data_IF_894276307618
#
_entry.id   IF_894276307618
#
_cell.length_a   1.000
_cell.length_b   1.000
_cell.length_c   1.000
_cell.angle_alpha   90.00
_cell.angle_beta   90.00
_cell.angle_gamma   90.00
#
_symmetry.space_group_name_H-M   'P 1'
#
loop_
_entity.id
_entity.type
_entity.pdbx_description
1 polymer ?
#
# COMPACT_ATOMS: atom_id res chain seq x y z
N UNK A 1 -11.37 -13.44 41.77
CA UNK A 1 -11.97 -12.26 40.30
C UNK A 1 -11.40 -12.70 38.77
N UNK A 2 -10.41 -14.00 38.61
CA UNK A 2 -9.98 -14.75 37.71
C UNK A 2 -10.31 -14.40 36.56
N UNK A 3 -11.75 -15.06 36.71
CA UNK A 3 -12.71 -15.16 35.34
C UNK A 3 -12.73 -13.60 33.98
N UNK A 4 -12.61 -12.43 34.98
CA UNK A 4 -13.29 -11.49 34.72
C UNK A 4 -11.43 -11.09 33.42
N UNK A 5 -10.54 -10.81 34.46
CA UNK A 5 -9.24 -11.00 34.33
C UNK A 5 -9.20 -11.94 32.63
N UNK A 6 -9.39 -12.73 32.79
CA UNK A 6 -9.56 -13.57 31.39
C UNK A 6 -10.44 -13.43 30.21
N UNK A 7 -11.25 -12.74 30.10
CA UNK A 7 -12.15 -12.01 29.44
C UNK A 7 -12.11 -11.02 28.68
N UNK A 8 -11.25 -9.62 29.70
CA UNK A 8 -10.80 -8.83 29.60
C UNK A 8 -8.96 -8.79 28.95
N UNK A 9 -9.00 -9.64 29.13
CA UNK A 9 -7.22 -10.26 28.34
C UNK A 9 -7.46 -10.72 26.96
N UNK A 10 -8.34 -11.64 26.40
CA UNK A 10 -9.13 -12.13 25.59
C UNK A 10 -9.88 -10.66 24.44
N UNK A 11 -10.65 -10.22 25.12
CA UNK A 11 -11.16 -9.10 24.41
C UNK A 11 -10.18 -8.19 24.19
N UNK A 12 -9.13 -8.06 24.53
CA UNK A 12 -7.79 -7.10 24.35
C UNK A 12 -7.03 -7.90 23.04
N UNK A 13 -6.74 -8.76 23.10
CA UNK A 13 -6.27 -9.86 22.14
C UNK A 13 -7.05 -9.64 21.11
N UNK A 14 -8.03 -9.94 21.06
CA UNK A 14 -8.95 -10.33 19.86
C UNK A 14 -9.14 -9.07 19.14
N UNK A 15 -9.13 -7.38 19.98
CA UNK A 15 -9.19 -6.39 19.43
C UNK A 15 -7.91 -6.55 18.54
N UNK A 16 -6.51 -6.66 18.91
CA UNK A 16 -5.18 -6.41 18.27
C UNK A 16 -5.57 -6.84 17.16
N UNK A 17 -5.34 -8.49 17.06
CA UNK A 17 -5.77 -9.04 16.42
C UNK A 17 -6.93 -8.85 15.04
N UNK A 18 -7.80 -7.83 15.86
CA UNK A 18 -8.47 -7.47 14.14
C UNK A 18 -8.11 -6.11 13.94
N UNK A 19 -7.56 -5.56 14.51
CA UNK A 19 -6.31 -4.20 14.51
C UNK A 19 -5.33 -4.92 13.27
N UNK A 20 -4.80 -5.67 13.25
CA UNK A 20 -3.82 -6.29 12.54
C UNK A 20 -4.30 -6.88 11.74
N UNK A 21 -5.57 -7.31 11.19
CA UNK A 21 -6.17 -7.80 10.30
C UNK A 21 -6.67 -7.10 9.39
N UNK A 22 -6.92 -5.94 10.10
CA UNK A 22 -7.79 -5.00 8.82
C UNK A 22 -6.42 -4.01 8.45
N UNK A 23 -5.26 -3.52 9.04
CA UNK A 23 -4.10 -3.39 8.81
C UNK A 23 -3.18 -4.45 7.79
N UNK A 24 -3.38 -5.63 7.37
CA UNK A 24 -3.05 -6.72 6.94
C UNK A 24 -3.83 -6.87 5.32
N UNK A 25 -5.38 -6.09 6.03
CA UNK A 25 -6.33 -5.90 4.28
C UNK A 25 -6.04 -4.37 4.20
N UNK A 26 -5.13 -3.75 4.54
CA UNK A 26 -5.36 -2.27 4.30
C UNK A 26 -3.93 -2.07 3.29
N UNK A 27 -2.78 -2.82 3.53
CA UNK A 27 -1.59 -2.05 4.08
C UNK A 27 -0.24 -2.76 2.86
N UNK A 28 -0.02 -3.79 1.99
CA UNK A 28 0.90 -4.08 1.68
C UNK A 28 1.07 -4.52 0.20
N UNK A 29 0.29 -5.66 -0.21
CA UNK A 29 0.50 -6.28 -1.75
C UNK A 29 -0.50 -5.67 -2.37
N UNK A 30 -1.98 -4.68 -1.96
CA UNK A 30 -1.99 -3.63 -2.91
C UNK A 30 -1.61 -2.92 -3.29
N UNK A 31 -0.99 -2.30 -2.32
CA UNK A 31 -0.07 -0.89 -2.97
C UNK A 31 1.40 -1.53 -3.90
N UNK A 32 1.81 -2.89 -3.30
CA UNK A 32 2.49 -3.31 -4.24
C UNK A 32 2.02 -3.88 -5.98
N UNK A 33 1.46 -4.74 -5.63
CA UNK A 33 0.84 -4.80 -7.11
C UNK A 33 0.59 -3.18 -8.10
N UNK A 34 -0.10 -2.75 -7.39
CA UNK A 34 -0.49 -1.17 -8.02
C UNK A 34 0.67 -0.24 -8.48
N UNK A 35 1.55 -0.26 -7.59
CA UNK A 35 2.83 0.23 -8.11
C UNK A 35 3.50 -0.77 -9.48
N UNK A 36 3.65 -1.76 -8.90
CA UNK A 36 3.89 -2.87 -10.62
C UNK A 36 3.31 -2.51 -11.51
N UNK A 37 1.87 -2.65 -11.79
CA UNK A 37 0.74 -2.65 -12.56
C UNK A 37 1.42 -0.75 -13.35
N UNK A 38 1.51 0.10 -12.46
CA UNK A 38 1.65 1.51 -12.87
C UNK A 38 3.18 1.66 -14.08
N UNK A 39 4.42 0.63 -13.02
CA UNK A 39 5.83 1.00 -13.67
C UNK A 39 5.49 -0.11 -15.21
N UNK A 40 5.30 -1.30 -14.87
CA UNK A 40 4.69 -1.96 -16.32
C UNK A 40 3.76 -0.93 -17.74
N UNK A 41 2.79 -0.33 -17.05
CA UNK A 41 2.24 0.62 -18.04
C UNK A 41 2.75 1.96 -18.61
N UNK A 42 3.49 2.45 -17.59
CA UNK A 42 4.54 3.26 -18.16
C UNK A 42 6.42 2.84 -18.84
N UNK A 43 6.37 1.33 -18.34
CA UNK A 43 7.34 1.34 -19.28
C UNK A 43 6.79 0.43 -21.03
N UNK A 44 5.40 0.58 -21.14
CA UNK A 44 5.10 -0.04 -22.46
C UNK A 44 5.70 0.39 -23.89
N UNK A 45 5.51 1.73 -23.64
CA UNK A 45 6.66 2.20 -24.99
C UNK A 45 7.90 2.48 -25.08
N UNK A 46 8.09 1.36 -24.40
CA UNK A 46 9.51 1.20 -24.38
C UNK A 46 10.56 2.15 -23.86
N UNK A 47 10.13 3.05 -23.04
CA UNK A 47 11.09 4.81 -22.09
C UNK A 47 10.06 5.02 -21.39
N UNK A 48 10.64 4.89 -20.10
CA UNK A 48 9.50 6.13 -19.53
C UNK A 48 10.24 7.50 -19.23
N UNK A 49 9.09 8.30 -20.02
CA UNK A 49 9.50 9.62 -19.79
C UNK A 49 9.01 10.30 -18.61
N UNK A 50 9.84 11.67 -18.50
CA UNK A 50 9.71 12.53 -17.24
C UNK A 50 7.90 12.58 -16.96
N UNK A 51 7.52 12.85 -18.26
CA UNK A 51 6.24 13.21 -17.65
C UNK A 51 4.89 11.92 -17.51
N UNK A 52 4.99 10.77 -17.89
CA UNK A 52 4.52 9.82 -17.29
C UNK A 52 5.14 9.40 -16.17
N UNK A 53 6.06 9.70 -14.91
CA UNK A 53 6.39 9.59 -13.73
C UNK A 53 5.82 10.62 -13.47
N UNK A 54 5.39 11.58 -14.34
CA UNK A 54 4.78 12.74 -13.07
C UNK A 54 3.42 12.41 -13.35
N UNK A 55 2.49 12.00 -13.98
CA UNK A 55 1.05 11.49 -14.56
C UNK A 55 1.07 10.27 -13.26
N UNK A 56 1.81 9.72 -13.18
CA UNK A 56 1.77 8.36 -12.45
C UNK A 56 2.27 8.81 -10.72
N UNK A 57 2.73 10.06 -10.75
CA UNK A 57 2.73 10.27 -9.63
C UNK A 57 1.09 11.54 -9.13
N UNK A 58 0.73 12.03 -10.25
CA UNK A 58 -0.71 12.58 -10.13
C UNK A 58 -2.00 11.32 -9.43
N UNK A 59 -1.98 10.34 -10.30
CA UNK A 59 -2.93 9.38 -10.48
C UNK A 59 -2.60 8.49 -8.64
N UNK A 60 -1.07 8.80 -8.31
CA UNK A 60 -1.19 7.98 -6.83
C UNK A 60 -2.11 8.89 -6.07
N UNK A 61 -1.41 10.12 -5.81
CA UNK A 61 -1.95 10.67 -4.96
C UNK A 61 -3.75 11.59 -5.43
N UNK A 62 -4.05 11.03 -6.34
CA UNK A 62 -5.28 11.87 -6.29
C UNK A 62 -6.69 10.22 -6.20
N UNK A 63 -6.37 9.13 -6.03
CA UNK A 63 -7.00 7.58 -6.04
C UNK A 63 -7.28 7.97 -4.45
N UNK A 64 -8.20 7.64 -4.39
CA UNK A 64 -8.80 7.37 -2.78
C UNK A 64 -8.66 6.34 -2.26
N UNK A 65 -7.80 5.00 -2.78
CA UNK A 65 -7.73 3.98 -1.94
C UNK A 65 -6.13 3.74 -2.21
N UNK A 66 -5.32 4.88 -3.08
CA UNK A 66 -3.99 4.71 -2.89
C UNK A 66 -3.83 6.11 -1.59
N UNK A 67 -4.32 6.70 -1.62
CA UNK A 67 -4.92 8.25 -0.21
C UNK A 67 -4.55 7.61 0.97
N UNK A 68 -4.79 5.95 1.26
CA UNK A 68 -4.20 5.29 2.47
C UNK A 68 -2.85 5.00 2.82
N UNK A 69 -1.90 5.34 1.63
CA UNK A 69 -0.67 4.90 1.81
C UNK A 69 -0.13 6.29 1.64
N UNK A 70 1.00 6.36 2.40
CA UNK A 70 2.10 7.10 2.54
C UNK A 70 2.39 7.52 0.48
N UNK A 71 2.32 8.89 0.08
CA UNK A 71 2.63 8.88 -1.21
C UNK A 71 4.27 8.84 -1.57
N UNK A 72 5.29 8.83 -0.23
CA UNK A 72 6.55 8.75 -0.61
C UNK A 72 7.12 7.71 -1.11
N UNK A 73 6.65 6.07 0.11
CA UNK A 73 6.42 4.75 0.01
C UNK A 73 5.82 4.44 -1.42
N UNK A 74 5.06 5.07 -1.60
CA UNK A 74 4.19 4.71 -3.41
C UNK A 74 5.25 4.88 -4.40
N UNK A 75 5.62 6.46 -4.33
CA UNK A 75 6.63 6.99 -5.19
C UNK A 75 8.29 5.89 -5.38
N UNK A 76 8.90 6.02 -3.84
CA UNK A 76 9.62 4.66 -4.00
C UNK A 76 9.75 3.21 -4.49
N UNK A 77 8.60 2.77 -4.40
CA UNK A 77 8.22 1.67 -4.67
C UNK A 77 7.88 1.47 -6.62
N UNK A 78 7.06 2.59 -7.12
CA UNK A 78 6.88 2.56 -8.39
C UNK A 78 8.69 2.65 -9.16
N UNK A 79 9.45 3.58 -8.73
CA UNK A 79 10.75 3.91 -9.25
C UNK A 79 11.19 2.31 -8.80
N UNK A 80 11.55 1.70 -7.72
CA UNK A 80 12.42 0.67 -7.46
C UNK A 80 11.87 -0.69 -8.77
N UNK A 81 10.62 -0.43 -8.90
CA UNK A 81 9.66 -1.27 -10.21
C UNK A 81 10.37 -1.09 -11.39
N UNK A 82 10.32 0.43 -11.57
CA UNK A 82 10.57 1.25 -12.90
C UNK A 82 12.11 0.56 -13.30
N UNK A 83 13.04 0.50 -12.20
CA UNK A 83 14.48 -0.07 -12.28
C UNK A 83 14.82 -1.09 -12.49
N UNK A 84 13.72 -2.04 -12.48
CA UNK A 84 13.46 -3.58 -12.84
C UNK A 84 13.10 -4.17 -14.11
N UNK A 85 12.73 -2.87 -14.43
CA UNK A 85 12.14 -3.30 -16.12
C UNK A 85 13.23 -3.05 -17.61
#
# INVERSE_FOLDING_TARGET
MALWDRIKESASSMQAQLEAKKNDLKSGSFRDASMAMCALVAAADGSIDPSERQRVATLISTNDVLRNFPADDLQRRFNAYVDQL
#
